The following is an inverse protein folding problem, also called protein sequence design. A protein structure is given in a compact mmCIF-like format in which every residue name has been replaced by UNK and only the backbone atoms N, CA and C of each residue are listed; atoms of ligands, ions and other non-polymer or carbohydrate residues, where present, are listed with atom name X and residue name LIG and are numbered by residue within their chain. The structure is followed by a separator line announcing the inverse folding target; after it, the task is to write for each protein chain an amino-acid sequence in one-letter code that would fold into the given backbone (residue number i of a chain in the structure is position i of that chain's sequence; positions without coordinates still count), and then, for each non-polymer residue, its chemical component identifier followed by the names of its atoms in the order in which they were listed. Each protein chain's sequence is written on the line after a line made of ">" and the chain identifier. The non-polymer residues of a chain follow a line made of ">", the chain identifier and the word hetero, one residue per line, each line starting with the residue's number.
data_IF_483728184567
#
_entry.id   IF_483728184567
#
_cell.length_a   1.000
_cell.length_b   1.000
_cell.length_c   1.000
_cell.angle_alpha   90.00
_cell.angle_beta   90.00
_cell.angle_gamma   90.00
#
_symmetry.space_group_name_H-M   'P 1'
#
loop_
_entity.id
_entity.type
_entity.pdbx_description
1 polymer ?
#
# COMPACT_ATOMS: atom_id res chain seq x y z
N UNK A 1 14.18 14.39 74.44
CA UNK A 1 14.55 15.19 73.16
C UNK A 1 14.16 13.82 72.44
N UNK A 2 12.82 13.81 71.99
CA UNK A 2 12.37 12.98 70.44
C UNK A 2 11.37 13.69 69.83
N UNK A 3 11.29 14.66 69.39
CA UNK A 3 10.15 15.42 68.55
C UNK A 3 10.96 15.84 67.56
N UNK A 4 11.79 15.44 66.84
CA UNK A 4 12.56 16.57 65.70
C UNK A 4 12.46 15.36 64.79
N UNK A 5 12.58 13.88 64.95
CA UNK A 5 12.49 13.16 63.63
C UNK A 5 11.49 12.94 62.66
N UNK A 6 10.17 13.15 62.76
CA UNK A 6 9.14 13.16 61.86
C UNK A 6 8.85 14.10 60.83
N UNK A 7 9.50 15.67 61.20
CA UNK A 7 8.97 16.41 60.23
C UNK A 7 10.32 15.84 58.75
N UNK A 8 11.31 15.68 58.82
CA UNK A 8 12.89 15.34 58.14
C UNK A 8 12.32 14.55 57.04
N UNK A 9 11.48 13.28 57.58
CA UNK A 9 11.06 12.32 56.95
C UNK A 9 10.05 12.17 55.95
N UNK A 10 8.94 12.96 56.42
CA UNK A 10 8.31 13.92 55.19
C UNK A 10 8.58 14.69 54.11
N UNK A 11 9.74 15.35 54.27
CA UNK A 11 10.41 16.39 53.31
C UNK A 11 11.33 15.26 52.27
N UNK A 12 11.92 14.26 52.91
CA UNK A 12 12.63 13.52 51.86
C UNK A 12 11.91 12.45 50.65
N UNK A 13 10.10 12.16 51.35
CA UNK A 13 9.52 11.47 50.56
C UNK A 13 8.84 12.44 49.34
N UNK A 14 9.03 13.93 49.65
CA UNK A 14 8.03 14.88 48.73
C UNK A 14 8.92 14.99 47.20
N UNK A 15 10.53 15.09 47.97
CA UNK A 15 11.57 15.06 46.90
C UNK A 15 11.80 13.80 46.01
N UNK A 16 11.79 12.51 46.30
CA UNK A 16 11.74 11.39 45.23
C UNK A 16 10.63 11.40 44.78
N UNK A 17 9.72 11.88 44.86
CA UNK A 17 7.97 11.51 43.77
C UNK A 17 7.73 12.97 42.82
N UNK A 18 8.19 13.96 42.77
CA UNK A 18 8.18 14.80 42.27
C UNK A 18 8.90 14.60 41.07
N UNK A 19 9.96 14.28 40.91
CA UNK A 19 11.28 13.69 40.22
C UNK A 19 11.12 12.42 39.33
N UNK A 20 9.67 12.05 38.99
CA UNK A 20 9.30 10.63 38.24
C UNK A 20 7.57 11.11 37.47
N UNK A 21 7.56 12.67 37.82
CA UNK A 21 6.62 12.98 36.31
C UNK A 21 7.11 13.13 35.12
N UNK A 22 7.50 12.02 34.60
CA UNK A 22 8.34 12.77 33.17
C UNK A 22 6.98 12.81 32.43
N UNK A 23 6.17 14.08 31.88
CA UNK A 23 5.58 13.83 31.04
C UNK A 23 5.38 13.36 30.04
N UNK A 24 5.26 12.26 29.43
CA UNK A 24 5.40 11.10 28.61
C UNK A 24 3.91 11.79 27.74
N UNK A 25 4.31 12.96 26.95
CA UNK A 25 3.89 13.76 25.87
C UNK A 25 3.31 12.08 24.80
N UNK A 26 2.36 11.97 24.14
CA UNK A 26 1.85 10.83 23.64
C UNK A 26 2.69 11.37 22.52
N UNK A 27 3.72 10.99 21.55
CA UNK A 27 4.27 11.23 20.51
C UNK A 27 3.35 10.42 19.25
N UNK A 28 2.18 11.72 18.68
CA UNK A 28 1.72 10.82 18.06
C UNK A 28 2.31 9.87 16.79
N UNK A 29 2.16 8.55 17.26
CA UNK A 29 2.81 7.78 16.20
C UNK A 29 1.92 7.92 14.86
N UNK A 30 2.23 8.46 13.83
CA UNK A 30 1.72 8.73 12.76
C UNK A 30 1.23 7.49 11.79
N UNK A 31 0.41 6.85 12.51
CA UNK A 31 -0.44 5.28 11.85
C UNK A 31 -0.55 5.69 10.16
N UNK A 32 0.49 5.77 9.43
CA UNK A 32 0.57 5.47 8.31
C UNK A 32 0.33 4.02 7.90
N UNK A 33 -0.92 3.95 8.21
CA UNK A 33 -1.64 2.14 7.69
C UNK A 33 -2.40 2.44 6.99
N UNK A 34 -2.42 3.13 5.61
CA UNK A 34 -3.03 3.02 4.48
C UNK A 34 -2.88 2.02 4.10
N UNK A 35 -3.77 0.40 4.86
CA UNK A 35 -4.29 -0.55 3.91
C UNK A 35 -5.71 -0.30 3.43
N UNK A 36 -5.85 -0.97 2.46
CA UNK A 36 -7.04 -0.84 1.17
C UNK A 36 -8.05 -1.84 2.77
N UNK A 37 -7.81 -2.52 3.58
CA UNK A 37 -8.54 -3.11 4.30
C UNK A 37 -9.22 -1.58 5.37
N UNK A 38 -8.52 -0.61 5.54
CA UNK A 38 -8.82 0.44 6.75
C UNK A 38 -9.56 1.37 5.94
N UNK A 39 -9.32 1.47 4.25
CA UNK A 39 -10.84 2.24 3.53
C UNK A 39 -11.90 1.90 2.79
N UNK A 40 -12.22 0.14 3.56
CA UNK A 40 -13.71 0.10 3.42
C UNK A 40 -14.34 0.37 3.58
N UNK A 41 -14.78 1.80 3.98
CA UNK A 41 -15.54 2.85 4.15
C UNK A 41 -16.14 3.69 3.06
N UNK A 42 -15.07 3.57 2.34
CA UNK A 42 -15.02 4.58 1.41
C UNK A 42 -15.28 4.22 0.05
N UNK A 43 -14.16 2.81 -0.26
CA UNK A 43 -14.03 2.12 -1.47
C UNK A 43 -14.83 0.99 -1.22
N UNK A 44 -15.30 0.78 -0.25
CA UNK A 44 -15.89 -0.88 -0.42
C UNK A 44 -15.02 -1.81 -0.17
N UNK A 45 -15.57 -2.82 0.50
CA UNK A 45 -14.81 -4.17 0.78
C UNK A 45 -13.65 -4.46 -0.29
N UNK A 46 -12.65 -4.79 -0.19
CA UNK A 46 -11.67 -5.52 -1.42
C UNK A 46 -11.79 -6.53 -1.53
N UNK A 47 -12.08 -6.94 -2.63
CA UNK A 47 -12.47 -8.24 -3.61
C UNK A 47 -11.39 -9.30 -2.68
N UNK A 48 -11.67 -10.17 -1.72
CA UNK A 48 -10.61 -11.17 -1.31
C UNK A 48 -10.75 -12.52 -2.18
N UNK A 49 -9.92 -12.74 -3.25
CA UNK A 49 -9.86 -14.54 -3.71
C UNK A 49 -8.88 -14.34 -5.00
N UNK A 50 -8.38 -15.62 -5.64
CA UNK A 50 -7.48 -16.00 -5.76
C UNK A 50 -6.67 -14.86 -7.44
N UNK A 51 -7.37 -14.39 -8.05
CA UNK A 51 -7.96 -13.12 -9.37
C UNK A 51 -8.51 -11.91 -8.97
N UNK A 52 -8.56 -11.64 -7.59
CA UNK A 52 -9.38 -10.05 -7.29
C UNK A 52 -7.94 -9.34 -6.87
N UNK A 53 -7.05 -9.22 -7.26
CA UNK A 53 -6.35 -8.60 -7.19
C UNK A 53 -5.62 -8.31 -8.97
N UNK A 54 -6.18 -8.97 -9.52
CA UNK A 54 -5.80 -9.05 -10.94
C UNK A 54 -6.94 -7.34 -11.76
N UNK A 55 -6.20 -6.68 -12.27
CA UNK A 55 -6.63 -6.15 -13.41
C UNK A 55 -7.36 -6.09 -14.30
N UNK A 56 -7.77 -7.49 -14.69
CA UNK A 56 -8.03 -8.15 -15.56
C UNK A 56 -8.79 -9.50 -15.33
N UNK A 57 -9.73 -10.30 -16.15
CA UNK A 57 -10.74 -11.68 -15.85
C UNK A 57 -9.92 -12.23 -16.44
N UNK A 58 -10.11 -13.34 -15.41
CA UNK A 58 -9.62 -14.54 -16.28
C UNK A 58 -10.32 -15.64 -16.23
N UNK A 59 -11.70 -15.96 -15.08
CA UNK A 59 -12.14 -17.22 -15.37
C UNK A 59 -13.63 -16.86 -15.69
N UNK A 60 -14.40 -15.69 -15.96
CA UNK A 60 -15.16 -15.63 -15.90
C UNK A 60 -15.43 -14.31 -17.16
N UNK A 61 -15.44 -14.88 -18.23
CA UNK A 61 -14.82 -14.01 -19.76
C UNK A 61 -15.49 -14.48 -20.49
N UNK A 62 -16.25 -13.79 -21.63
CA UNK A 62 -16.90 -14.26 -22.86
C UNK A 62 -16.03 -15.09 -23.66
N UNK A 63 -14.88 -14.30 -23.74
CA UNK A 63 -13.72 -14.50 -24.73
C UNK A 63 -12.46 -15.33 -23.76
N UNK A 64 -12.01 -16.39 -23.50
CA UNK A 64 -11.28 -16.97 -22.89
C UNK A 64 -9.91 -16.69 -23.05
N UNK A 65 -9.10 -16.18 -21.51
CA UNK A 65 -8.21 -15.60 -21.23
C UNK A 65 -6.95 -15.61 -22.08
N UNK A 66 -6.80 -16.56 -22.62
CA UNK A 66 -5.39 -17.17 -23.62
C UNK A 66 -5.86 -16.52 -25.09
N UNK A 67 -7.05 -16.50 -25.77
CA UNK A 67 -7.11 -15.85 -26.94
C UNK A 67 -6.76 -14.25 -26.72
N UNK A 68 -7.45 -13.37 -25.49
CA UNK A 68 -6.71 -12.08 -25.67
C UNK A 68 -5.34 -12.30 -24.90
N UNK A 69 -4.41 -12.60 -24.00
CA UNK A 69 -3.44 -12.34 -23.64
C UNK A 69 -2.61 -12.58 -25.10
N UNK A 70 -2.90 -13.77 -25.59
CA UNK A 70 -2.04 -13.88 -27.01
C UNK A 70 -2.44 -12.86 -28.17
N UNK A 71 -3.93 -12.63 -28.02
CA UNK A 71 -3.86 -11.23 -29.00
C UNK A 71 -3.45 -10.31 -28.86
N UNK A 72 -3.01 -9.51 -27.34
CA UNK A 72 -2.80 -8.77 -27.16
C UNK A 72 -1.27 -8.72 -27.69
N UNK A 73 -0.34 -9.68 -27.16
CA UNK A 73 0.58 -10.19 -27.21
C UNK A 73 1.40 -10.10 -28.61
N UNK A 74 0.37 -10.86 -29.70
CA UNK A 74 0.56 -11.19 -31.02
C UNK A 74 0.81 -9.73 -31.86
N UNK A 75 -0.17 -8.66 -31.38
CA UNK A 75 -0.30 -7.18 -32.07
C UNK A 75 1.01 -6.63 -32.04
N UNK A 76 1.05 -6.44 -30.73
CA UNK A 76 2.11 -5.93 -30.48
C UNK A 76 3.32 -6.43 -30.90
N UNK A 77 3.16 -7.45 -31.13
CA UNK A 77 4.41 -8.32 -31.70
C UNK A 77 4.74 -7.61 -33.09
N UNK A 78 3.61 -7.97 -33.51
CA UNK A 78 3.46 -6.99 -34.97
C UNK A 78 3.54 -6.29 -35.81
N UNK A 79 3.44 -5.22 -34.61
CA UNK A 79 3.54 -4.07 -34.81
C UNK A 79 4.76 -2.99 -35.51
N UNK A 80 5.98 -3.79 -35.05
CA UNK A 80 7.06 -3.19 -35.78
C UNK A 80 7.36 -3.75 -37.69
N UNK A 81 6.59 -5.58 -37.68
CA UNK A 81 6.71 -5.72 -38.77
C UNK A 81 5.70 -4.65 -39.64
N UNK A 82 4.17 -4.48 -39.34
CA UNK A 82 3.55 -3.79 -40.15
C UNK A 82 4.01 -2.54 -40.41
N UNK A 83 4.46 -1.86 -39.43
CA UNK A 83 4.84 -0.71 -39.80
C UNK A 83 6.22 -0.42 -40.79
N UNK A 84 6.80 -1.50 -40.63
CA UNK A 84 7.84 -1.61 -41.70
C UNK A 84 7.43 -1.95 -43.28
N UNK A 85 6.22 -2.92 -42.87
CA UNK A 85 5.62 -2.96 -44.25
C UNK A 85 4.59 -2.08 -45.06
N UNK A 86 4.24 -1.29 -44.17
CA UNK A 86 3.82 0.14 -44.36
C UNK A 86 4.96 1.08 -45.49
N UNK A 87 5.77 1.22 -44.49
CA UNK A 87 7.55 1.91 -45.15
C UNK A 87 8.00 1.37 -45.88
N UNK A 88 7.59 0.38 -46.76
CA UNK A 88 8.20 -0.62 -47.89
C UNK A 88 7.16 -0.27 -48.59
N UNK A 89 5.91 -0.16 -48.35
CA UNK A 89 5.11 -0.26 -49.74
C UNK A 89 5.08 1.17 -50.52
N UNK A 90 4.89 2.41 -48.99
CA UNK A 90 5.24 3.53 -49.86
C UNK A 90 6.84 3.68 -50.64
N UNK A 91 7.19 2.81 -50.39
CA UNK A 91 9.04 2.89 -50.99
C UNK A 91 8.38 2.26 -52.69
N UNK A 92 7.81 1.79 -52.47
CA UNK A 92 7.98 0.54 -53.83
C UNK A 92 8.34 -0.95 -53.83
N UNK A 93 9.13 -1.06 -53.02
CA UNK A 93 9.66 -2.36 -52.55
C UNK A 93 8.64 -3.23 -52.01
N UNK A 94 7.62 -3.35 -52.53
CA UNK A 94 6.48 -4.44 -51.97
C UNK A 94 5.03 -3.80 -53.04
N UNK A 95 4.85 -4.62 -53.72
CA UNK A 95 3.92 -4.66 -54.95
C UNK A 95 2.61 -4.65 -54.55
#
# INVERSE_FOLDING_TARGET
>A
MLGEKKNTIAISATYSMIARIGLRTPRAARGFQTSARAMSNVYGTPKEGLYSNLPFKVKTSKIPFGVGWWGVFGFFFAFPFLTSWWHMKKAGNLN
#
